data_IF_994566978161
#
_entry.id   IF_994566978161
#
_cell.length_a   1.000
_cell.length_b   1.000
_cell.length_c   1.000
_cell.angle_alpha   90.00
_cell.angle_beta   90.00
_cell.angle_gamma   90.00
#
_symmetry.space_group_name_H-M   'P 1'
#
loop_
_entity.id
_entity.type
_entity.pdbx_description
1 polymer ?
#
# COMPACT_ATOMS: atom_id res chain seq x y z
N UNK A 1 -12.31 -10.55 -6.58
CA UNK A 1 -12.50 -9.24 -7.21
C UNK A 1 -12.26 -8.23 -6.18
N UNK A 2 -13.39 -7.18 -5.81
CA UNK A 2 -14.02 -6.17 -5.41
C UNK A 2 -13.54 -6.05 -3.90
N UNK A 3 -13.31 -7.41 -3.36
CA UNK A 3 -13.20 -7.79 -2.05
C UNK A 3 -11.54 -7.40 -1.89
N UNK A 4 -10.71 -8.37 -2.73
CA UNK A 4 -9.56 -8.16 -2.81
C UNK A 4 -9.07 -6.44 -3.12
N UNK A 5 -9.50 -6.34 -4.05
CA UNK A 5 -9.04 -4.74 -4.64
C UNK A 5 -9.05 -3.89 -2.84
N UNK A 6 -10.23 -3.73 -2.38
CA UNK A 6 -10.50 -2.38 -1.02
C UNK A 6 -9.54 -3.43 0.06
N UNK A 7 -9.15 -4.77 0.31
CA UNK A 7 -7.92 -5.04 0.97
C UNK A 7 -6.57 -4.44 0.71
N UNK A 8 -6.02 -4.94 -0.85
CA UNK A 8 -5.21 -4.11 -1.43
C UNK A 8 -5.13 -2.70 -0.89
N UNK A 9 -6.09 -1.72 -1.14
CA UNK A 9 -6.24 -0.34 -0.81
C UNK A 9 -6.17 0.15 0.84
N UNK A 10 -6.78 -0.76 1.59
CA UNK A 10 -6.61 -0.73 2.81
C UNK A 10 -4.98 -0.63 3.34
N UNK A 11 -4.41 -1.35 2.51
CA UNK A 11 -3.35 -1.97 3.01
C UNK A 11 -2.17 -0.59 2.59
N UNK A 12 -2.39 0.18 1.36
CA UNK A 12 -1.90 1.70 0.96
C UNK A 12 -2.00 2.48 2.08
N UNK A 13 -3.44 2.43 1.99
CA UNK A 13 -4.04 3.49 3.12
C UNK A 13 -3.33 3.28 4.34
N UNK A 14 -3.44 2.26 4.98
CA UNK A 14 -2.45 1.77 6.83
C UNK A 14 -1.01 2.46 6.59
N UNK A 15 -0.52 1.97 5.55
CA UNK A 15 0.71 2.13 4.92
C UNK A 15 1.30 3.80 5.03
N UNK A 16 0.61 4.45 4.12
CA UNK A 16 0.41 5.92 4.20
C UNK A 16 0.37 6.77 5.50
N UNK A 17 -0.53 6.47 5.99
CA UNK A 17 -1.20 6.65 7.47
C UNK A 17 0.01 6.41 8.45
N UNK A 18 0.42 5.49 8.60
CA UNK A 18 1.45 5.03 9.36
C UNK A 18 2.78 5.88 9.20
N UNK A 19 3.02 6.36 7.80
CA UNK A 19 4.16 7.12 7.75
C UNK A 19 3.82 8.69 8.35
N UNK A 20 2.72 9.48 7.67
CA UNK A 20 2.31 10.53 7.98
C UNK A 20 1.99 10.94 9.87
N UNK A 21 1.10 9.42 10.52
CA UNK A 21 1.17 9.80 11.71
C UNK A 21 2.74 9.69 12.62
N UNK A 22 3.67 8.95 11.95
CA UNK A 22 4.77 9.39 12.95
C UNK A 22 5.62 9.50 12.66
N UNK A 23 6.27 10.09 11.00
CA UNK A 23 7.05 11.06 10.69
C UNK A 23 7.42 12.01 11.71
N UNK A 24 6.58 13.01 12.10
CA UNK A 24 6.71 14.08 12.98
C UNK A 24 7.88 13.85 14.58
N UNK A 25 7.74 12.52 14.45
CA UNK A 25 7.95 12.09 15.85
C UNK A 25 9.80 11.48 15.77
N UNK A 26 9.99 11.30 14.21
CA UNK A 26 11.49 10.21 13.65
C UNK A 26 12.51 11.75 13.89
N UNK A 27 13.41 11.47 15.25
CA UNK A 27 14.30 12.06 15.54
C UNK A 27 15.77 12.07 15.02
N UNK A 28 16.16 10.46 15.33
CA UNK A 28 17.40 10.16 14.72
C UNK A 28 17.86 10.23 13.19
N UNK A 29 19.26 10.23 12.75
CA UNK A 29 19.21 10.06 11.63
C UNK A 29 19.17 8.54 11.43
N UNK A 30 19.66 7.15 11.88
CA UNK A 30 19.53 6.29 11.92
C UNK A 30 17.65 6.20 11.37
N UNK A 31 16.68 6.96 12.12
CA UNK A 31 15.69 6.03 12.04
C UNK A 31 14.96 7.32 11.26
N UNK A 32 15.65 8.00 10.40
CA UNK A 32 14.80 8.69 9.66
C UNK A 32 15.07 8.43 8.44
N UNK A 33 16.40 7.85 7.91
CA UNK A 33 16.91 6.61 7.41
C UNK A 33 16.05 5.70 6.83
N UNK A 34 15.38 5.40 7.84
CA UNK A 34 14.32 4.02 7.75
C UNK A 34 13.02 4.42 7.37
N UNK A 35 13.14 5.55 7.55
CA UNK A 35 11.08 6.18 7.82
C UNK A 35 11.50 5.99 6.31
N UNK A 36 12.62 6.90 5.20
CA UNK A 36 13.15 6.93 3.88
C UNK A 36 12.75 5.60 3.09
N UNK A 37 13.47 4.56 3.30
CA UNK A 37 13.46 3.15 2.99
C UNK A 37 11.75 2.68 3.23
N UNK A 38 11.09 2.89 4.35
CA UNK A 38 9.81 2.43 4.54
C UNK A 38 8.74 3.38 3.28
N UNK A 39 8.80 4.42 3.22
CA UNK A 39 8.32 5.48 2.40
C UNK A 39 8.32 4.50 1.00
N UNK A 40 9.82 4.60 0.34
CA UNK A 40 10.37 4.27 -0.71
C UNK A 40 9.36 2.71 -1.25
N UNK A 41 9.37 1.85 -0.12
CA UNK A 41 8.91 0.56 -0.32
C UNK A 41 7.29 0.90 -0.25
N UNK A 42 6.83 1.60 0.33
CA UNK A 42 5.27 2.18 -0.03
C UNK A 42 5.35 2.48 -1.37
N UNK A 43 5.84 3.61 -1.45
CA UNK A 43 5.79 4.15 -2.92
C UNK A 43 6.13 3.26 -4.15
N UNK A 44 7.29 1.80 -3.90
CA UNK A 44 6.97 0.54 -5.10
C UNK A 44 5.87 -0.12 -4.82
N UNK A 45 5.30 0.07 -3.61
CA UNK A 45 4.19 -1.26 -3.93
C UNK A 45 2.45 -0.33 -4.20
N UNK A 46 2.51 0.74 -4.32
CA UNK A 46 1.82 1.63 -4.52
C UNK A 46 2.02 1.49 -6.61
N UNK A 47 3.24 1.69 -7.02
CA UNK A 47 3.37 1.64 -8.61
C UNK A 47 3.03 0.05 -8.95
N UNK A 48 3.61 -0.60 -8.41
CA UNK A 48 3.52 -2.37 -8.79
C UNK A 48 2.21 -2.26 -8.73
N UNK A 49 1.22 -1.87 -7.96
CA UNK A 49 -0.46 -2.35 -7.63
C UNK A 49 -0.91 -1.39 -9.34
N UNK A 50 -0.72 -0.24 -9.47
CA UNK A 50 -1.54 0.48 -10.51
C UNK A 50 -0.49 -0.06 -11.67
N UNK A 51 0.58 -0.60 -12.08
CA UNK A 51 0.99 -0.48 -13.12
C UNK A 51 0.55 -1.94 -13.47
N UNK A 52 0.36 -3.18 -12.76
CA UNK A 52 -0.60 -4.82 -12.97
C UNK A 52 -2.28 -4.08 -13.75
N UNK A 53 -2.31 -2.63 -12.86
CA UNK A 53 -3.60 -2.62 -13.47
C UNK A 53 -3.74 -2.08 -14.56
N UNK A 54 -3.29 -1.21 -14.88
CA UNK A 54 -3.04 -0.47 -16.37
C UNK A 54 -2.16 -1.55 -17.52
N UNK A 55 -1.31 -2.25 -17.19
CA UNK A 55 -0.35 -3.51 -17.89
C UNK A 55 -1.39 -4.68 -17.85
N UNK A 56 -2.43 -4.68 -17.19
CA UNK A 56 -3.50 -6.29 -17.39
C UNK A 56 -4.20 -6.26 -17.38
N UNK A 57 -4.95 -5.34 -15.69
CA UNK A 57 -6.39 -5.29 -15.89
C UNK A 57 -6.87 -4.91 -16.97
N UNK A 58 -6.80 -3.30 -16.97
CA UNK A 58 -8.05 -2.73 -17.53
C UNK A 58 -7.93 -3.09 -19.29
N UNK A 59 -6.63 -3.26 -19.57
CA UNK A 59 -6.44 -3.92 -21.08
C UNK A 59 -7.15 -4.79 -21.21
N UNK A 60 -7.12 -6.02 -20.21
CA UNK A 60 -8.20 -7.22 -19.49
C UNK A 60 -9.39 -7.12 -19.93
N UNK A 61 -9.98 -6.19 -19.17
CA UNK A 61 -11.89 -5.44 -19.08
C UNK A 61 -12.14 -4.79 -20.48
N UNK A 62 -10.98 -4.43 -21.20
CA UNK A 62 -11.35 -3.72 -22.60
C UNK A 62 -11.65 -4.52 -23.66
N UNK A 63 -10.58 -5.64 -23.82
CA UNK A 63 -10.74 -6.76 -24.34
C UNK A 63 -11.81 -7.77 -24.20
N UNK A 64 -12.23 -8.13 -22.96
CA UNK A 64 -13.49 -8.93 -22.66
C UNK A 64 -15.05 -8.37 -22.58
N UNK A 65 -14.76 -6.75 -22.64
CA UNK A 65 -16.34 -6.42 -22.50
C UNK A 65 -16.33 -5.86 -23.93
N UNK A 66 -15.69 -5.05 -24.98
CA UNK A 66 -15.37 -4.29 -26.10
C UNK A 66 -15.47 -3.03 -26.07
N UNK A 67 -15.43 -2.66 -24.45
CA UNK A 67 -16.01 -1.01 -24.04
C UNK A 67 -14.53 -0.50 -23.56
N UNK A 68 -14.00 0.34 -24.16
CA UNK A 68 -12.44 0.87 -24.44
C UNK A 68 -12.77 1.85 -23.40
N UNK A 69 -13.71 2.31 -22.79
CA UNK A 69 -13.68 3.65 -21.78
C UNK A 69 -14.01 2.70 -20.45
N UNK A 70 -14.21 1.53 -20.27
CA UNK A 70 -14.70 0.36 -18.97
C UNK A 70 -13.71 1.15 -18.20
N UNK A 71 -12.70 1.31 -18.02
CA UNK A 71 -11.59 2.14 -16.68
C UNK A 71 -11.06 3.12 -16.74
N UNK A 72 -11.91 4.37 -17.92
CA UNK A 72 -11.34 5.67 -18.17
C UNK A 72 -10.84 6.26 -17.11
N UNK A 73 -11.86 6.74 -16.08
CA UNK A 73 -12.31 7.36 -14.54
C UNK A 73 -11.40 7.07 -13.81
N UNK A 74 -10.67 5.57 -13.80
CA UNK A 74 -9.45 4.94 -12.81
C UNK A 74 -8.09 5.41 -13.53
N UNK A 75 -7.73 5.77 -14.32
CA UNK A 75 -7.07 6.04 -15.56
C UNK A 75 -6.68 7.34 -15.43
N UNK A 76 -7.65 8.11 -15.54
CA UNK A 76 -7.47 9.74 -14.64
C UNK A 76 -7.13 10.03 -13.75
N UNK A 77 -7.39 9.14 -12.97
CA UNK A 77 -7.68 9.07 -11.44
C UNK A 77 -5.86 9.29 -11.29
N UNK A 78 -4.99 8.02 -11.63
CA UNK A 78 -4.13 7.65 -11.65
C UNK A 78 -2.86 8.51 -11.92
N UNK A 79 -3.47 9.38 -12.72
CA UNK A 79 -2.65 10.53 -13.23
C UNK A 79 -2.76 11.85 -12.31
N UNK A 80 -3.55 11.99 -11.43
CA UNK A 80 -3.64 13.10 -10.68
C UNK A 80 -3.29 12.61 -9.40
N UNK A 81 -2.15 11.78 -8.98
CA UNK A 81 -1.24 11.63 -7.51
C UNK A 81 0.03 11.38 -8.18
N UNK A 82 0.35 10.47 -9.18
CA UNK A 82 1.76 9.82 -9.80
C UNK A 82 2.56 11.09 -9.46
N UNK A 83 2.75 12.20 -9.87
CA UNK A 83 3.32 13.35 -9.59
C UNK A 83 3.51 13.92 -8.68
N UNK A 84 2.68 13.64 -7.22
CA UNK A 84 3.36 13.62 -5.93
C UNK A 84 4.21 12.57 -5.24
N UNK A 85 3.68 10.99 -5.72
CA UNK A 85 4.53 9.65 -5.68
C UNK A 85 5.83 10.31 -5.67
N UNK A 86 6.43 10.51 -7.45
CA UNK A 86 7.45 10.88 -7.82
C UNK A 86 8.27 12.23 -6.95
N UNK A 87 7.37 12.66 -6.41
CA UNK A 87 8.19 13.97 -5.91
C UNK A 87 8.64 13.15 -4.18
N UNK A 88 7.72 12.70 -3.73
CA UNK A 88 7.96 11.83 -2.29
C UNK A 88 9.37 10.81 -2.62
N UNK A 89 9.11 9.85 -3.67
CA UNK A 89 9.88 9.24 -3.65
C UNK A 89 11.42 9.91 -4.06
N UNK A 90 11.80 11.15 -4.95
CA UNK A 90 12.70 11.90 -4.88
C UNK A 90 13.43 12.67 -3.54
N UNK A 91 12.94 13.36 -2.82
CA UNK A 91 12.69 13.79 -1.44
C UNK A 91 13.48 12.32 -0.68
N UNK A 92 13.20 10.77 -0.89
CA UNK A 92 13.13 10.16 -0.32
C UNK A 92 14.89 9.40 -0.31
N UNK A 93 14.70 9.85 -1.80
CA UNK A 93 16.26 9.69 -2.35
C UNK A 93 17.13 10.28 -2.45
N UNK A 94 17.18 11.71 -2.22
CA UNK A 94 17.97 12.64 -2.34
C UNK A 94 17.96 13.44 -1.27
N UNK A 95 17.66 13.37 -0.34
CA UNK A 95 17.89 14.14 0.57
C UNK A 95 18.26 13.37 1.59
N UNK A 96 19.65 13.94 2.93
CA UNK A 96 20.34 13.47 2.91
C UNK A 96 19.28 13.34 4.95
N UNK A 97 19.29 12.45 5.75
CA UNK A 97 18.95 12.25 6.78
C UNK A 97 18.68 13.41 7.93
N UNK A 98 20.30 14.51 7.63
CA UNK A 98 20.31 15.28 8.71
C UNK A 98 19.66 16.50 7.62
N UNK A 99 19.56 17.07 6.70
CA UNK A 99 18.78 17.56 6.11
C UNK A 99 17.03 17.66 6.06
N UNK A 100 16.79 16.03 6.77
CA UNK A 100 15.23 16.09 7.22
C UNK A 100 14.06 17.17 7.29
N UNK A 101 13.24 17.68 6.44
CA UNK A 101 12.36 18.56 7.13
C UNK A 101 11.20 17.88 7.25
N UNK A 102 10.34 17.41 8.70
CA UNK A 102 8.76 16.86 8.56
C UNK A 102 7.81 17.36 7.88
N UNK A 103 7.53 18.67 8.14
CA UNK A 103 6.97 19.58 7.32
C UNK A 103 7.04 19.76 6.16
N UNK A 104 8.11 19.74 5.40
CA UNK A 104 8.43 19.90 3.84
C UNK A 104 7.71 18.07 3.65
N UNK A 105 8.61 17.15 4.15
CA UNK A 105 7.60 16.08 3.92
C UNK A 105 6.84 15.49 3.99
N UNK A 106 5.93 15.95 5.03
CA UNK A 106 4.44 15.97 4.89
C UNK A 106 3.41 16.87 4.15
N UNK A 107 4.18 17.98 3.65
CA UNK A 107 3.12 18.81 2.55
C UNK A 107 3.79 18.03 1.24
N UNK A 108 4.39 17.24 0.97
CA UNK A 108 4.14 16.65 -0.27
C UNK A 108 3.27 15.14 -0.31
N UNK A 109 3.45 14.66 1.07
CA UNK A 109 2.18 13.53 0.75
C UNK A 109 0.80 14.53 0.96
N UNK A 110 1.07 15.49 1.62
CA UNK A 110 -0.81 16.32 1.47
C UNK A 110 -1.15 16.67 0.07
N UNK A 111 -0.19 16.75 -0.95
CA UNK A 111 -0.49 17.45 -2.25
C UNK A 111 -1.06 16.18 -3.38
N UNK A 112 -1.09 14.96 -2.71
CA UNK A 112 -1.61 14.15 -3.39
C UNK A 112 -2.24 12.99 -2.89
N UNK A 113 -2.49 13.02 -1.01
CA UNK A 113 -2.86 11.88 -0.18
C UNK A 113 -4.32 11.93 -0.63
N UNK A 114 -5.39 12.98 -0.94
CA UNK A 114 -6.79 13.18 -1.06
C UNK A 114 -6.94 12.66 -2.61
N UNK A 115 -6.36 12.76 -3.51
CA UNK A 115 -6.38 11.95 -4.56
C UNK A 115 -5.97 10.88 -5.02
N UNK A 116 -5.48 10.32 -4.22
CA UNK A 116 -4.72 8.81 -4.11
C UNK A 116 -6.26 8.37 -3.30
N UNK A 117 -6.48 8.46 -2.10
CA UNK A 117 -7.67 8.31 -1.47
C UNK A 117 -9.22 8.07 -2.20
N UNK A 118 -9.28 9.40 -3.24
CA UNK A 118 -10.97 9.48 -3.58
C UNK A 118 -10.49 8.32 -4.90
N UNK A 119 -9.29 8.23 -5.59
CA UNK A 119 -8.83 6.93 -6.65
C UNK A 119 -9.34 5.28 -5.71
N UNK A 120 -8.44 5.51 -4.45
CA UNK A 120 -8.89 3.91 -3.86
C UNK A 120 -10.06 3.77 -3.51
N UNK A 121 -11.13 4.44 -3.26
CA UNK A 121 -12.42 4.61 -3.03
C UNK A 121 -13.08 4.30 -4.02
N UNK A 122 -13.02 4.92 -5.40
CA UNK A 122 -13.97 5.22 -6.08
C UNK A 122 -14.29 4.02 -7.06
N UNK A 123 -12.82 3.29 -7.11
CA UNK A 123 -12.21 2.47 -7.90
C UNK A 123 -13.26 1.04 -7.31
N UNK A 124 -13.58 0.93 -6.17
CA UNK A 124 -14.43 -0.20 -5.38
C UNK A 124 -15.78 -0.30 -6.33
N UNK A 125 -16.53 0.86 -6.34
CA UNK A 125 -17.52 1.43 -6.92
C UNK A 125 -17.69 0.94 -8.62
N UNK A 126 -16.42 1.45 -9.04
CA UNK A 126 -16.35 0.84 -10.78
C UNK A 126 -16.08 -0.59 -10.34
N UNK A 127 -15.29 -1.18 -9.95
CA UNK A 127 -15.44 -2.75 -9.77
C UNK A 127 -16.53 -3.60 -9.43
N UNK A 128 -17.47 -3.06 -8.87
CA UNK A 128 -18.57 -3.58 -7.87
C UNK A 128 -19.61 -3.56 -9.16
N UNK A 129 -19.68 -2.38 -10.62
CA UNK A 129 -20.05 -2.27 -11.26
C UNK A 129 -20.21 -3.36 -12.53
N UNK A 130 -18.90 -3.70 -12.54
CA UNK A 130 -18.86 -5.04 -12.73
C UNK A 130 -19.15 -6.68 -12.41
N UNK A 131 -20.16 -6.53 -12.32
CA UNK A 131 -21.20 -7.44 -11.50
C UNK A 131 -21.98 -8.53 -12.34
N UNK A 132 -21.96 -7.52 -13.88
CA UNK A 132 -22.73 -8.68 -15.29
C UNK A 132 -21.00 -9.29 -15.74
N UNK A 133 -19.96 -9.49 -14.96
CA UNK A 133 -19.17 -10.22 -15.44
C UNK A 133 -19.00 -11.52 -14.94
N UNK A 134 -19.36 -12.77 -15.63
CA UNK A 134 -19.06 -13.70 -14.39
C UNK A 134 -17.79 -13.53 -13.32
N UNK A 135 -17.81 -14.00 -12.24
CA UNK A 135 -16.92 -13.99 -11.31
C UNK A 135 -15.70 -14.41 -11.12
N UNK A 136 -15.94 -15.60 -12.17
CA UNK A 136 -14.73 -16.52 -12.33
C UNK A 136 -13.96 -16.00 -13.30
N UNK A 137 -14.00 -15.38 -14.48
CA UNK A 137 -13.82 -14.32 -15.44
C UNK A 137 -12.90 -13.54 -15.03
N UNK A 138 -13.51 -12.55 -13.64
CA UNK A 138 -12.99 -11.26 -13.03
C UNK A 138 -11.96 -11.61 -12.51
N UNK A 139 -12.29 -13.23 -11.37
CA UNK A 139 -11.32 -13.37 -11.00
C UNK A 139 -9.46 -13.71 -11.55
N UNK A 140 -9.69 -14.93 -12.83
CA UNK A 140 -8.90 -14.94 -14.06
C UNK A 140 -8.21 -13.54 -14.33
N UNK A 141 -8.90 -12.13 -14.85
CA UNK A 141 -8.24 -11.63 -14.78
C UNK A 141 -7.73 -10.48 -13.83
N UNK A 142 -7.90 -10.52 -12.84
CA UNK A 142 -7.57 -9.99 -11.29
C UNK A 142 -6.05 -11.15 -11.22
N UNK A 143 -6.50 -12.13 -11.11
CA UNK A 143 -4.76 -13.27 -11.15
C UNK A 143 -4.26 -13.01 -12.39
N UNK A 144 -4.24 -12.09 -13.12
CA UNK A 144 -3.29 -12.02 -14.34
C UNK A 144 -2.53 -11.16 -13.80
N UNK A 145 -3.47 -9.47 -13.43
CA UNK A 145 -2.70 -9.01 -13.38
C UNK A 145 -1.80 -8.91 -12.26
N UNK A 146 -2.42 -9.22 -10.62
CA UNK A 146 -1.49 -9.59 -9.45
C UNK A 146 -0.38 -10.23 -9.71
N UNK A 147 -0.22 -11.13 -10.76
CA UNK A 147 1.19 -11.52 -11.24
C UNK A 147 2.09 -11.07 -11.71
N UNK A 148 2.04 -9.65 -12.13
CA UNK A 148 2.94 -8.71 -12.13
C UNK A 148 3.85 -8.04 -11.01
N UNK A 149 3.43 -8.66 -9.90
CA UNK A 149 4.40 -8.79 -8.55
C UNK A 149 5.82 -9.71 -8.56
N UNK A 150 5.42 -10.33 -9.70
CA UNK A 150 6.68 -11.03 -9.35
C UNK A 150 7.87 -11.02 -10.58
N UNK A 151 7.29 -9.84 -11.68
CA UNK A 151 7.86 -8.83 -12.53
C UNK A 151 9.10 -7.52 -12.00
N UNK A 152 8.36 -7.35 -10.38
CA UNK A 152 9.42 -5.81 -9.30
C UNK A 152 10.04 -6.64 -8.80
N UNK A 153 10.01 -7.78 -8.37
CA UNK A 153 11.09 -8.95 -8.01
C UNK A 153 11.72 -8.35 -6.54
N UNK A 154 11.11 -7.25 -5.82
CA UNK A 154 11.91 -6.38 -4.40
C UNK A 154 10.95 -7.32 -3.13
N UNK A 155 10.93 -8.33 -3.68
CA UNK A 155 10.09 -9.48 -2.32
C UNK A 155 10.88 -9.41 -1.03
N UNK A 156 11.96 -9.05 -0.72
CA UNK A 156 12.31 -8.59 0.77
C UNK A 156 12.11 -7.35 1.34
N UNK A 157 11.36 -6.53 0.36
CA UNK A 157 11.19 -4.99 0.70
C UNK A 157 9.37 -5.21 1.18
N UNK A 158 8.73 -6.08 -0.22
CA UNK A 158 7.01 -5.66 -0.84
C UNK A 158 6.71 -6.18 0.69
N UNK A 159 6.92 -7.44 0.36
CA UNK A 159 6.29 -9.04 1.13
C UNK A 159 6.10 -8.44 2.62
N UNK A 160 6.94 -7.91 3.48
CA UNK A 160 7.15 -7.23 5.05
C UNK A 160 6.22 -6.05 5.41
N UNK A 161 6.68 -5.30 3.84
CA UNK A 161 5.76 -3.74 3.89
C UNK A 161 4.20 -4.96 4.00
N UNK A 162 3.71 -5.24 2.98
CA UNK A 162 2.03 -5.84 2.79
C UNK A 162 1.61 -6.44 3.88
N UNK A 163 2.60 -7.74 4.85
CA UNK A 163 2.14 -7.95 5.55
C UNK A 163 2.05 -6.88 6.79
N UNK A 164 2.80 -6.35 6.92
CA UNK A 164 2.81 -5.53 8.10
C UNK A 164 1.45 -4.44 7.78
N UNK A 165 1.07 -4.49 6.77
CA UNK A 165 0.12 -3.39 6.86
C UNK A 165 -1.07 -4.13 6.83
N UNK A 166 -1.01 -5.10 6.35
CA UNK A 166 -2.69 -6.39 6.69
C UNK A 166 -3.16 -6.44 7.77
N UNK A 167 -4.23 -5.90 8.19
CA UNK A 167 -4.85 -6.01 9.37
C UNK A 167 -6.03 -6.98 9.34
N UNK A 168 -5.57 -8.23 9.72
CA UNK A 168 -6.32 -9.63 9.59
C UNK A 168 -8.00 -9.79 10.61
N UNK A 169 -7.91 -8.40 11.53
CA UNK A 169 -9.21 -8.24 12.16
C UNK A 169 -10.20 -7.32 11.16
N UNK A 170 -9.89 -6.81 10.20
CA UNK A 170 -10.63 -6.26 9.34
C UNK A 170 -11.99 -6.80 9.29
N UNK A 171 -13.10 -6.42 8.85
CA UNK A 171 -14.72 -6.59 8.99
C UNK A 171 -14.88 -8.17 9.98
N UNK A 172 -14.62 -7.99 11.06
CA UNK A 172 -14.22 -9.42 12.00
C UNK A 172 -13.17 -10.47 11.55
N UNK A 173 -12.42 -10.14 10.58
CA UNK A 173 -11.59 -11.34 10.04
C UNK A 173 -11.93 -12.34 9.36
N UNK A 174 -13.13 -11.73 8.64
CA UNK A 174 -14.31 -12.88 7.87
C UNK A 174 -12.97 -12.90 6.20
N UNK A 175 -12.53 -12.01 5.94
CA UNK A 175 -11.94 -12.04 4.94
C UNK A 175 -10.36 -12.98 4.75
N UNK A 176 -9.97 -13.57 3.40
CA UNK A 176 -8.75 -14.38 3.51
C UNK A 176 -7.57 -13.60 2.85
N UNK A 177 -7.10 -12.50 3.16
CA UNK A 177 -6.34 -11.73 2.56
C UNK A 177 -4.94 -11.73 3.38
N UNK A 178 -3.38 -11.57 2.50
CA UNK A 178 -3.53 -11.64 1.37
C UNK A 178 -4.10 -13.47 1.32
N UNK A 179 -3.72 -13.52 -0.02
CA UNK A 179 -4.49 -15.41 -0.87
C UNK A 179 -3.01 -15.93 -0.60
N UNK A 180 -2.44 -15.78 0.63
CA UNK A 180 -1.24 -16.88 0.50
C UNK A 180 -1.22 -18.28 1.75
N UNK A 181 -0.39 -19.11 1.67
CA UNK A 181 -0.34 -20.25 2.23
C UNK A 181 0.01 -19.92 4.01
N UNK A 182 -0.77 -20.74 4.97
CA UNK A 182 -0.35 -20.44 6.84
C UNK A 182 1.25 -19.81 6.88
N UNK A 183 1.67 -20.68 6.36
CA UNK A 183 3.40 -20.49 6.39
C UNK A 183 4.15 -19.53 6.19
N UNK A 184 3.38 -18.67 4.97
CA UNK A 184 4.07 -17.88 4.28
C UNK A 184 4.55 -16.59 5.48
N UNK A 185 3.46 -16.22 6.31
CA UNK A 185 3.88 -14.91 7.05
C UNK A 185 5.21 -15.49 7.85
N UNK A 186 5.52 -16.61 7.84
CA UNK A 186 6.66 -17.03 8.79
C UNK A 186 7.98 -16.87 8.26
N UNK A 187 7.61 -16.94 6.64
CA UNK A 187 8.62 -16.61 5.77
C UNK A 187 9.12 -15.38 5.77
N UNK A 188 8.09 -14.36 5.84
CA UNK A 188 7.86 -13.36 5.96
C UNK A 188 8.56 -12.68 6.82
N UNK A 189 8.11 -13.05 8.02
CA UNK A 189 8.78 -12.66 9.64
C UNK A 189 10.31 -12.54 9.79
N UNK A 190 10.85 -14.12 9.33
CA UNK A 190 12.06 -14.59 9.94
C UNK A 190 12.49 -14.78 8.68
N UNK A 191 12.59 -14.70 7.58
CA UNK A 191 13.57 -14.19 5.90
C UNK A 191 13.29 -13.27 5.68
N UNK A 192 12.28 -12.71 4.77
CA UNK A 192 12.29 -11.48 3.85
C UNK A 192 12.30 -10.28 4.92
N UNK A 193 11.52 -10.10 6.28
CA UNK A 193 11.77 -8.96 7.05
C UNK A 193 13.32 -8.46 7.92
N UNK A 194 13.98 -9.72 7.64
CA UNK A 194 15.25 -10.41 8.44
C UNK A 194 16.49 -9.05 8.24
N UNK A 195 16.60 -8.26 6.74
CA UNK A 195 17.50 -8.04 5.91
C UNK A 195 17.03 -6.41 6.44
N UNK A 196 15.53 -5.89 6.37
CA UNK A 196 15.78 -4.39 7.06
C UNK A 196 14.80 -4.45 8.05
N UNK A 197 15.39 -5.29 9.22
CA UNK A 197 14.44 -5.78 10.24
C UNK A 197 14.43 -3.95 10.76
N UNK A 198 15.30 -3.01 10.74
CA UNK A 198 15.04 -1.87 11.60
C UNK A 198 13.74 -0.89 10.82
N UNK A 199 13.46 -0.96 9.68
CA UNK A 199 12.48 -0.30 8.57
C UNK A 199 11.14 -0.85 9.54
N UNK A 200 11.08 -2.46 9.53
CA UNK A 200 9.60 -2.82 9.24
C UNK A 200 8.75 -2.40 11.06
N UNK A 201 9.38 -1.40 11.84
CA UNK A 201 9.11 -0.71 12.91
C UNK A 201 7.88 -0.17 12.51
N UNK A 202 7.96 0.70 11.54
CA UNK A 202 6.94 1.85 11.13
C UNK A 202 5.71 0.99 10.71
N UNK A 203 5.73 -0.34 10.70
CA UNK A 203 4.27 -1.18 10.10
C UNK A 203 3.27 -1.25 10.58
N UNK A 204 1.92 -0.57 10.97
CA UNK A 204 0.91 -0.47 11.63
C UNK A 204 0.40 -2.12 12.20
N UNK A 205 0.92 -3.03 11.45
CA UNK A 205 0.38 -4.05 12.24
C UNK A 205 1.58 -5.52 12.06
N UNK A 206 1.76 -6.46 12.96
CA UNK A 206 2.75 -7.43 13.14
C UNK A 206 2.63 -8.25 11.48
N UNK A 207 3.61 -9.26 11.32
CA UNK A 207 3.70 -9.68 10.34
C UNK A 207 2.57 -10.72 10.08
N UNK A 208 1.92 -11.16 11.67
CA UNK A 208 0.69 -11.82 11.24
C UNK A 208 -0.40 -11.31 10.82
N UNK A 209 -0.65 -9.60 10.96
CA UNK A 209 -1.71 -9.43 10.49
C UNK A 209 -2.31 -8.46 11.91
N UNK A 210 -1.88 -8.21 12.97
CA UNK A 210 -2.29 -8.30 14.35
C UNK A 210 -2.11 -6.51 14.55
N UNK A 211 -2.85 -5.41 14.59
CA UNK A 211 -3.02 -4.22 14.48
C UNK A 211 -1.86 -3.91 15.77
N UNK A 212 -0.98 -3.15 15.74
CA UNK A 212 -0.21 -2.81 16.70
C UNK A 212 0.03 -0.85 16.69
N UNK A 213 0.14 -0.81 18.45
CA UNK A 213 0.76 0.78 18.43
C UNK A 213 1.65 1.19 17.85
N UNK A 214 1.63 2.33 16.75
CA UNK A 214 2.67 3.05 15.96
C UNK A 214 3.86 3.21 16.80
N UNK A 215 5.04 2.86 16.73
CA UNK A 215 6.21 2.47 17.25
C UNK A 215 6.81 4.27 17.59
N UNK A 216 6.65 4.82 16.46
CA UNK A 216 7.07 6.63 17.06
C UNK A 216 6.21 7.24 17.84
N UNK A 217 4.92 6.85 17.92
CA UNK A 217 4.22 8.04 18.83
C UNK A 217 4.16 7.96 20.27
N UNK A 218 3.90 9.13 20.48
CA UNK A 218 3.92 9.75 22.26
C UNK A 218 2.92 8.82 22.54
N UNK A 219 3.53 8.56 23.91
CA UNK A 219 2.70 7.36 24.69
C UNK A 219 1.22 7.57 24.99
N UNK A 220 0.84 9.18 25.10
CA UNK A 220 0.05 10.09 25.45
C UNK A 220 -1.03 9.92 24.28
N UNK A 221 -0.66 10.00 22.71
CA UNK A 221 -1.22 9.25 21.74
C UNK A 221 -1.92 8.73 21.10
N UNK A 222 -0.86 7.54 21.62
CA UNK A 222 -1.10 5.98 21.40
C UNK A 222 -2.55 5.55 22.08
N UNK A 223 -2.81 5.77 23.16
CA UNK A 223 -3.80 5.74 24.28
C UNK A 223 -4.76 6.15 23.56
N UNK A 224 -5.04 7.13 23.05
CA UNK A 224 -6.16 7.63 22.76
C UNK A 224 -6.92 6.81 20.89
N UNK A 225 -5.81 6.16 20.37
CA UNK A 225 -5.95 5.33 19.56
C UNK A 225 -6.65 4.06 19.59
N UNK A 226 -6.39 3.38 20.54
CA UNK A 226 -6.70 2.35 20.78
C UNK A 226 -7.86 2.17 21.54
N UNK A 227 -8.58 3.15 22.47
CA UNK A 227 -9.71 3.38 22.46
C UNK A 227 -10.78 3.46 22.13
N UNK A 228 -11.59 1.83 21.88
CA UNK A 228 -12.61 1.90 21.12
C UNK A 228 -13.81 2.70 20.87
#
# INVERSE_FOLDING_TARGET
MATDMCHVHNLLIRGLNSIYLQAPYVKTLSDIADLFFYTKALIACIKAHHDGEEEHLFPGLVAYTGNSNIMSVNQEQHAAFHDGLKQLNEYCSSTPPAQHSYKKFLGIIDSFAKPLYTHLSDEISTILALKDIPDKDLKDLWAKAERHINDVGSFDEMFPLAFGCVDKGFEAGQHKFPPAPGFMSFVVKYWFARKHKSVWRFNPCDMWGTPRSLHFLPQEIAQNIDSP
#
